data_IF_851658979684
#
_entry.id   IF_851658979684
#
_cell.length_a   1.000
_cell.length_b   1.000
_cell.length_c   1.000
_cell.angle_alpha   90.00
_cell.angle_beta   90.00
_cell.angle_gamma   90.00
#
_symmetry.space_group_name_H-M   'P 1'
#
loop_
_entity.id
_entity.type
_entity.pdbx_description
1 polymer ?
#
# COMPACT_ATOMS: atom_id res chain seq x y z
N UNK A 1 -17.72 9.63 -23.94
CA UNK A 1 -16.72 8.97 -24.54
C UNK A 1 -15.68 9.67 -24.13
N UNK A 2 -14.70 9.65 -22.91
CA UNK A 2 -13.75 9.66 -22.70
C UNK A 2 -13.21 8.51 -21.63
N UNK A 3 -14.09 8.17 -20.96
CA UNK A 3 -13.83 6.92 -19.49
C UNK A 3 -13.36 5.60 -20.74
N UNK A 4 -14.03 5.62 -21.83
CA UNK A 4 -13.65 3.89 -22.60
C UNK A 4 -12.17 4.25 -22.75
N UNK A 5 -11.47 5.18 -23.52
CA UNK A 5 -10.43 5.07 -24.06
C UNK A 5 -8.95 4.93 -22.25
N UNK A 6 -9.37 6.02 -21.34
CA UNK A 6 -8.48 5.44 -20.29
C UNK A 6 -8.02 4.11 -19.47
N UNK A 7 -9.37 3.43 -19.93
CA UNK A 7 -9.38 2.00 -19.40
C UNK A 7 -8.93 0.80 -20.67
N UNK A 8 -9.42 1.27 -21.88
CA UNK A 8 -8.50 0.63 -22.67
C UNK A 8 -7.04 0.91 -22.82
N UNK A 9 -6.63 2.26 -22.91
CA UNK A 9 -5.50 2.40 -22.44
C UNK A 9 -4.52 1.82 -21.38
N UNK A 10 -5.28 1.51 -20.13
CA UNK A 10 -5.32 0.67 -18.57
C UNK A 10 -4.77 -0.94 -19.22
N UNK A 11 -5.69 -1.73 -20.00
CA UNK A 11 -5.82 -2.80 -20.46
C UNK A 11 -4.59 -3.02 -21.65
N UNK A 12 -4.04 -2.31 -22.60
CA UNK A 12 -3.02 -2.14 -23.22
C UNK A 12 -1.80 -2.11 -22.72
N UNK A 13 -1.76 -1.03 -21.43
CA UNK A 13 -0.62 -0.85 -20.77
C UNK A 13 -0.52 -2.33 -19.68
N UNK A 14 -1.49 -2.96 -19.51
CA UNK A 14 -1.22 -4.47 -18.81
C UNK A 14 -0.64 -5.65 -19.91
N UNK A 15 -1.32 -5.59 -20.94
CA UNK A 15 -1.10 -6.39 -21.86
C UNK A 15 0.43 -6.25 -22.23
N UNK A 16 1.03 -5.13 -22.53
CA UNK A 16 2.55 -5.10 -22.66
C UNK A 16 3.89 -5.29 -21.28
N UNK A 17 2.71 -5.25 -20.48
CA UNK A 17 3.08 -5.37 -18.99
C UNK A 17 4.86 -5.95 -18.91
N UNK A 18 4.59 -7.74 -19.17
CA UNK A 18 5.53 -8.47 -19.30
C UNK A 18 7.20 -8.27 -20.24
N UNK A 19 6.52 -7.20 -21.33
CA UNK A 19 7.90 -7.03 -21.93
C UNK A 19 8.63 -5.63 -21.77
N UNK A 20 8.11 -4.58 -21.24
CA UNK A 20 8.56 -3.70 -20.59
C UNK A 20 9.08 -4.00 -19.18
N UNK A 21 8.34 -4.92 -18.67
CA UNK A 21 9.60 -5.52 -17.51
C UNK A 21 10.66 -6.65 -17.66
N UNK A 22 10.83 -6.94 -18.91
CA UNK A 22 11.73 -7.66 -19.40
C UNK A 22 12.82 -6.27 -19.97
N UNK A 23 12.55 -5.39 -20.69
CA UNK A 23 13.34 -4.19 -20.34
C UNK A 23 13.84 -3.37 -20.19
N UNK A 24 12.93 -3.38 -18.66
CA UNK A 24 13.53 -3.02 -17.24
C UNK A 24 14.92 -3.47 -16.79
N UNK A 25 14.72 -5.25 -16.78
CA UNK A 25 15.43 -5.81 -16.12
C UNK A 25 16.61 -5.92 -16.54
N UNK A 26 16.50 -6.04 -18.35
CA UNK A 26 17.86 -6.17 -18.94
C UNK A 26 18.34 -4.36 -18.95
N UNK A 27 18.07 -3.55 -19.30
CA UNK A 27 18.30 -2.50 -18.55
C UNK A 27 19.44 -2.18 -17.25
N UNK A 28 18.76 -2.62 -16.44
CA UNK A 28 18.86 -2.87 -14.74
C UNK A 28 19.67 -4.40 -14.04
N UNK A 29 19.80 -5.00 -15.43
CA UNK A 29 20.39 -6.48 -14.82
C UNK A 29 21.55 -6.48 -13.38
N UNK A 30 22.43 -5.15 -13.75
CA UNK A 30 22.96 -5.54 -12.32
C UNK A 30 22.38 -5.21 -11.22
N UNK A 31 21.58 -4.85 -11.04
CA UNK A 31 20.72 -4.85 -9.79
C UNK A 31 19.88 -6.16 -9.61
N UNK A 32 20.15 -7.49 -9.84
CA UNK A 32 19.64 -8.69 -9.80
C UNK A 32 18.70 -8.19 -9.30
N UNK A 33 17.05 -7.99 -10.63
CA UNK A 33 15.83 -7.88 -10.18
C UNK A 33 14.58 -9.13 -9.95
N UNK A 34 15.10 -10.14 -9.12
CA UNK A 34 14.33 -11.21 -8.65
C UNK A 34 13.01 -11.27 -8.14
N UNK A 35 12.36 -10.04 -7.90
CA UNK A 35 10.82 -9.68 -7.45
C UNK A 35 10.84 -10.44 -5.74
N UNK A 36 12.16 -10.62 -4.93
CA UNK A 36 11.79 -10.38 -4.09
C UNK A 36 11.53 -9.32 -3.33
N UNK A 37 11.07 -9.53 -1.86
CA UNK A 37 10.92 -7.78 -0.96
C UNK A 37 12.74 -7.05 -1.36
N UNK A 38 13.23 -8.03 -0.99
CA UNK A 38 14.75 -7.30 -0.76
C UNK A 38 15.70 -6.89 -2.36
N UNK A 39 15.04 -6.80 -3.41
CA UNK A 39 15.26 -6.44 -4.81
C UNK A 39 14.57 -5.13 -4.40
N UNK A 40 13.34 -4.49 -3.80
CA UNK A 40 13.10 -3.01 -3.57
C UNK A 40 14.19 -2.48 -2.90
N UNK A 41 15.13 -2.91 -2.08
CA UNK A 41 16.41 -1.98 -1.69
C UNK A 41 17.15 -1.78 -2.92
N UNK A 42 17.17 -2.50 -3.59
CA UNK A 42 18.43 -2.34 -4.61
C UNK A 42 17.92 -1.42 -5.78
N UNK A 43 16.54 -1.04 -6.13
CA UNK A 43 15.70 -0.46 -6.46
C UNK A 43 15.82 1.06 -6.00
N UNK A 44 15.93 0.90 -4.63
CA UNK A 44 15.56 2.50 -3.99
C UNK A 44 16.98 2.94 -3.99
N UNK A 45 18.53 2.17 -4.03
CA UNK A 45 19.28 2.84 -3.69
C UNK A 45 19.43 2.97 -5.32
N UNK A 46 19.06 2.47 -6.21
CA UNK A 46 19.96 2.61 -7.73
C UNK A 46 18.98 3.61 -7.95
N UNK A 47 17.72 4.18 -7.38
CA UNK A 47 16.69 5.66 -7.78
C UNK A 47 17.14 6.50 -7.48
N UNK A 48 17.99 6.59 -5.86
CA UNK A 48 18.89 7.56 -4.97
C UNK A 48 20.31 7.97 -5.78
N UNK A 49 20.25 7.12 -6.70
CA UNK A 49 22.11 7.58 -6.89
C UNK A 49 21.77 7.96 -8.07
N UNK A 50 20.67 7.89 -9.35
CA UNK A 50 20.62 8.59 -10.32
C UNK A 50 19.99 9.55 -10.48
N UNK A 51 18.96 9.87 -9.14
CA UNK A 51 18.26 11.21 -9.14
C UNK A 51 17.96 11.40 -7.71
N UNK A 52 18.60 12.89 -7.99
CA UNK A 52 18.50 13.98 -6.49
C UNK A 52 17.48 14.47 -6.10
N UNK A 53 15.76 14.53 -6.95
CA UNK A 53 14.47 14.98 -6.18
C UNK A 53 13.50 14.20 -7.20
N UNK A 54 12.26 14.08 -6.84
CA UNK A 54 10.98 13.48 -7.27
C UNK A 54 11.09 14.38 -8.78
N UNK A 55 11.45 15.59 -9.03
CA UNK A 55 11.34 16.54 -10.25
C UNK A 55 11.98 15.64 -10.74
N UNK A 56 13.09 15.10 -10.92
CA UNK A 56 14.26 14.81 -12.27
C UNK A 56 13.58 13.36 -12.70
N UNK A 57 12.64 12.40 -11.86
CA UNK A 57 12.41 10.85 -12.54
C UNK A 57 11.11 11.44 -13.39
N UNK A 58 9.94 12.28 -12.75
CA UNK A 58 9.20 13.11 -13.53
C UNK A 58 8.72 13.33 -14.52
N UNK A 59 10.59 13.98 -15.20
CA UNK A 59 10.78 13.91 -16.79
C UNK A 59 10.39 13.39 -17.54
N UNK A 60 10.24 13.93 -18.79
CA UNK A 60 9.24 13.34 -20.16
C UNK A 60 10.29 12.72 -20.36
N UNK A 61 11.64 12.67 -20.38
CA UNK A 61 13.01 12.11 -21.23
C UNK A 61 12.96 10.92 -20.25
N UNK A 62 12.38 10.66 -18.92
CA UNK A 62 12.64 9.48 -17.87
C UNK A 62 11.69 8.86 -17.43
N UNK A 63 10.46 9.07 -18.54
CA UNK A 63 9.14 8.12 -18.77
C UNK A 63 9.11 6.78 -18.70
N UNK A 64 10.26 6.11 -19.70
CA UNK A 64 10.26 4.71 -19.87
C UNK A 64 10.87 4.23 -18.92
N UNK A 65 11.83 4.81 -17.94
CA UNK A 65 12.62 4.16 -16.82
C UNK A 65 11.62 4.53 -15.52
N UNK A 66 10.56 5.31 -15.83
CA UNK A 66 9.34 5.15 -14.46
C UNK A 66 8.54 4.40 -15.03
N UNK A 67 8.09 4.35 -15.45
CA UNK A 67 7.01 3.34 -15.92
C UNK A 67 7.71 1.76 -15.99
N UNK A 68 8.44 1.67 -16.45
CA UNK A 68 9.30 0.16 -15.63
C UNK A 68 9.49 0.20 -13.99
N UNK A 69 9.93 1.15 -13.80
CA UNK A 69 10.34 1.40 -12.13
C UNK A 69 8.86 0.99 -11.54
N UNK A 70 7.76 1.69 -12.09
CA UNK A 70 6.18 1.60 -11.31
C UNK A 70 5.84 -0.09 -11.77
N UNK A 71 5.69 -0.54 -12.88
CA UNK A 71 5.35 -1.66 -13.23
C UNK A 71 6.49 -2.90 -11.99
N UNK A 72 7.72 -2.90 -11.61
CA UNK A 72 8.37 -3.39 -11.24
C UNK A 72 8.05 -3.49 -9.43
N UNK A 73 8.16 -2.55 -9.01
CA UNK A 73 7.45 -1.68 -7.62
C UNK A 73 6.21 -2.82 -7.03
N UNK A 74 5.30 -2.25 -8.40
CA UNK A 74 4.22 -3.16 -8.04
C UNK A 74 3.85 -4.69 -8.36
N UNK A 75 4.68 -4.99 -8.98
CA UNK A 75 4.40 -6.59 -9.20
C UNK A 75 4.83 -7.28 -7.82
N UNK A 76 6.13 -6.73 -7.31
CA UNK A 76 6.36 -7.49 -5.96
C UNK A 76 5.86 -7.26 -4.55
N UNK A 77 4.52 -6.16 -5.03
CA UNK A 77 3.19 -5.46 -4.55
C UNK A 77 2.67 -6.50 -4.65
N UNK A 78 2.46 -6.74 -5.84
CA UNK A 78 1.21 -7.95 -6.41
C UNK A 78 1.25 -9.51 -5.73
N UNK A 79 2.51 -9.70 -6.07
CA UNK A 79 3.20 -11.03 -5.39
C UNK A 79 2.82 -10.86 -4.10
N UNK A 80 3.66 -10.34 -3.20
CA UNK A 80 3.74 -10.28 -1.81
C UNK A 80 2.84 -9.98 -0.75
N UNK A 81 1.42 -9.78 -1.32
CA UNK A 81 0.71 -8.97 -0.94
C UNK A 81 -0.56 -9.71 -1.33
N UNK A 82 -0.77 -10.22 -2.69
CA UNK A 82 -1.66 -10.74 -3.32
C UNK A 82 -2.61 -9.88 -3.65
N UNK A 83 -2.56 -8.72 -4.28
CA UNK A 83 -2.91 -7.55 -4.63
C UNK A 83 -3.03 -7.93 -6.21
N UNK A 84 -4.01 -6.59 -6.60
CA UNK A 84 -4.24 -7.26 -8.40
C UNK A 84 -4.02 -5.65 -9.06
N UNK A 85 -3.56 -5.35 -9.90
CA UNK A 85 -3.29 -4.29 -11.21
C UNK A 85 -5.06 -3.49 -10.76
N UNK A 86 -5.18 -2.17 -10.88
CA UNK A 86 -6.57 -1.33 -10.83
C UNK A 86 -6.21 -0.05 -11.48
N UNK A 87 -7.41 0.86 -11.76
CA UNK A 87 -7.22 2.18 -11.60
C UNK A 87 -8.91 2.53 -11.26
N UNK A 88 -8.67 3.69 -10.42
CA UNK A 88 -9.62 4.62 -10.25
C UNK A 88 -10.43 5.37 -11.09
N UNK A 89 -11.75 4.93 -11.46
CA UNK A 89 -12.29 5.93 -12.42
C UNK A 89 -13.69 6.86 -12.17
N UNK A 90 -13.94 6.06 -11.04
CA UNK A 90 -15.33 6.26 -10.70
C UNK A 90 -15.16 7.64 -9.72
N UNK A 91 -14.36 8.24 -9.18
CA UNK A 91 -14.43 9.54 -8.21
C UNK A 91 -12.99 10.03 -9.09
N UNK A 92 -13.53 11.38 -9.19
CA UNK A 92 -12.44 12.44 -9.82
C UNK A 92 -10.97 13.50 -9.10
N UNK A 93 -12.27 13.25 -7.35
CA UNK A 93 -11.42 13.59 -6.42
C UNK A 93 -10.31 12.48 -5.80
N UNK A 94 -10.13 11.26 -6.57
CA UNK A 94 -9.41 10.28 -6.34
C UNK A 94 -8.01 10.37 -6.00
N UNK A 95 -7.42 10.05 -4.53
CA UNK A 95 -6.03 10.75 -5.30
C UNK A 95 -4.78 9.83 -5.98
N UNK A 96 -5.68 9.05 -6.49
CA UNK A 96 -5.02 8.29 -7.94
C UNK A 96 -5.90 7.89 -8.79
N UNK A 97 -6.77 8.89 -8.97
CA UNK A 97 -7.52 9.26 -10.29
C UNK A 97 -6.40 9.00 -11.78
N UNK A 98 -7.07 7.12 -12.50
CA UNK A 98 -6.59 7.56 -13.84
C UNK A 98 -5.04 6.75 -13.56
N UNK A 99 -4.63 6.53 -12.16
CA UNK A 99 -3.05 5.87 -12.18
C UNK A 99 -3.33 4.41 -12.14
N UNK A 100 -2.06 3.52 -12.41
CA UNK A 100 -2.26 2.57 -11.92
C UNK A 100 -1.91 1.84 -10.17
N UNK A 101 -2.25 1.19 -9.60
CA UNK A 101 -2.63 0.73 -8.43
C UNK A 101 -2.33 -0.33 -7.90
N UNK A 102 -2.18 -0.94 -7.44
CA UNK A 102 -2.30 -1.91 -6.34
C UNK A 102 -3.30 -2.27 -5.44
N UNK A 103 -4.29 -2.93 -5.96
CA UNK A 103 -5.67 -2.61 -5.18
C UNK A 103 -5.73 -4.48 -4.20
N UNK A 104 -5.87 -4.04 -2.89
CA UNK A 104 -6.13 -5.40 -2.00
C UNK A 104 -7.40 -5.84 -1.81
N UNK A 105 -8.18 -6.78 -1.37
CA UNK A 105 -9.21 -7.84 -0.94
C UNK A 105 -9.19 -6.97 0.71
N UNK A 106 -10.68 -6.39 0.70
CA UNK A 106 -10.95 -6.28 2.05
C UNK A 106 -11.12 -4.78 1.97
N UNK A 107 -11.05 -4.09 3.41
CA UNK A 107 -11.34 -2.58 3.50
C UNK A 107 -9.47 -2.39 3.70
N UNK A 108 -8.76 -2.74 3.04
CA UNK A 108 -7.00 -2.38 3.09
C UNK A 108 -7.46 -1.18 1.69
N UNK A 109 -6.35 -0.27 2.23
CA UNK A 109 -6.43 1.06 1.01
C UNK A 109 -5.54 0.30 -0.18
N UNK A 110 -5.62 0.98 -1.44
CA UNK A 110 -4.85 0.41 -2.19
C UNK A 110 -3.46 1.43 -2.34
N UNK A 111 -2.92 1.14 -3.34
CA UNK A 111 -1.40 1.33 -3.03
C UNK A 111 -1.03 1.69 -4.20
N UNK A 112 -0.23 2.95 -4.23
CA UNK A 112 -0.02 3.73 -5.90
C UNK A 112 1.65 3.36 -5.93
N UNK A 113 2.47 2.71 -6.72
CA UNK A 113 4.08 2.44 -7.03
C UNK A 113 4.28 4.05 -7.05
N UNK A 114 4.07 4.51 -8.08
CA UNK A 114 4.36 5.98 -8.42
C UNK A 114 4.59 6.92 -6.97
N UNK A 115 3.71 6.96 -6.26
CA UNK A 115 3.92 7.31 -4.94
C UNK A 115 4.97 6.66 -4.05
N UNK A 116 4.74 5.59 -4.37
CA UNK A 116 5.94 4.55 -3.28
C UNK A 116 7.48 5.66 -3.91
N UNK A 117 7.42 5.00 -5.27
CA UNK A 117 8.92 6.24 -5.83
C UNK A 117 9.31 7.61 -5.51
N UNK A 118 8.04 8.25 -5.60
CA UNK A 118 8.54 9.82 -5.52
C UNK A 118 8.50 10.00 -3.79
N UNK A 119 7.83 9.33 -3.11
CA UNK A 119 8.56 9.35 -1.34
C UNK A 119 9.23 8.92 -1.40
N UNK A 120 10.33 7.75 -1.67
CA UNK A 120 11.39 7.47 -1.64
C UNK A 120 12.08 8.24 -2.05
N UNK A 121 12.44 8.78 -3.38
CA UNK A 121 12.97 10.04 -3.56
C UNK A 121 13.34 11.35 -2.01
N UNK A 122 12.27 11.47 -2.21
CA UNK A 122 11.81 12.73 -0.76
C UNK A 122 12.43 12.38 0.29
N UNK A 123 12.34 10.63 0.85
CA UNK A 123 12.54 10.82 1.93
C UNK A 123 14.32 10.39 2.19
N UNK A 124 14.64 9.93 1.42
CA UNK A 124 15.85 9.53 1.08
C UNK A 124 16.97 8.74 2.01
N UNK A 125 15.94 7.39 2.40
CA UNK A 125 15.99 6.28 3.53
C UNK A 125 17.22 5.53 2.79
N UNK A 126 16.92 5.31 1.79
CA UNK A 126 17.65 3.82 1.15
C UNK A 126 16.79 2.55 1.44
N UNK A 127 15.48 2.29 2.47
CA UNK A 127 14.57 1.50 2.80
C UNK A 127 13.56 1.98 2.61
N UNK A 128 12.99 2.94 2.11
CA UNK A 128 11.34 3.06 2.29
C UNK A 128 10.73 1.85 1.50
N UNK A 129 11.05 1.38 0.11
CA UNK A 129 10.02 0.70 -0.35
C UNK A 129 10.12 -0.86 0.17
N UNK A 130 10.96 -1.42 0.62
CA UNK A 130 11.02 -2.39 1.70
C UNK A 130 10.38 -2.58 3.03
N UNK A 131 10.60 -1.30 3.49
CA UNK A 131 9.27 -0.76 4.78
C UNK A 131 8.21 -0.49 4.63
N UNK A 132 7.43 -0.01 3.22
CA UNK A 132 6.34 0.34 3.02
C UNK A 132 5.46 -0.95 2.65
N UNK A 133 6.43 -2.33 2.04
CA UNK A 133 5.72 -3.54 1.80
C UNK A 133 6.01 -4.39 3.10
N UNK A 134 6.63 -4.31 3.41
CA UNK A 134 6.40 -5.10 5.15
C UNK A 134 5.74 -4.38 6.50
N UNK A 135 5.46 -3.06 6.09
CA UNK A 135 4.48 -2.43 7.09
C UNK A 135 2.79 -2.80 6.96
N UNK A 136 2.99 -2.67 4.65
CA UNK A 136 1.59 -3.09 4.47
C UNK A 136 0.96 -4.66 4.95
N UNK A 137 2.09 -5.53 4.72
CA UNK A 137 2.12 -6.94 5.40
C UNK A 137 0.96 -7.16 6.47
N UNK A 138 2.32 -6.41 7.39
CA UNK A 138 1.69 -6.69 8.90
C UNK A 138 0.45 -6.28 8.95
N UNK A 139 0.42 -4.99 8.84
CA UNK A 139 -1.20 -4.27 8.85
C UNK A 139 -2.40 -5.13 7.88
N UNK A 140 -1.85 -5.98 6.87
CA UNK A 140 -3.16 -6.71 6.51
C UNK A 140 -3.07 -8.41 6.96
N UNK A 141 -1.70 -8.75 7.89
CA UNK A 141 -2.21 -9.79 8.38
C UNK A 141 -2.96 -9.43 9.91
N UNK A 142 -2.68 -8.18 10.06
CA UNK A 142 -3.05 -7.60 11.68
C UNK A 142 -4.67 -7.73 11.21
N UNK A 143 -5.02 -7.18 9.93
CA UNK A 143 -6.52 -6.82 9.77
C UNK A 143 -7.68 -8.44 9.79
N UNK A 144 -6.51 -9.55 9.32
CA UNK A 144 -7.04 -10.90 9.04
C UNK A 144 -7.09 -11.55 10.27
N UNK A 145 -6.11 -11.44 11.34
CA UNK A 145 -6.02 -11.61 12.78
C UNK A 145 -7.68 -10.75 13.77
N UNK A 146 -7.80 -9.64 12.89
CA UNK A 146 -8.94 -9.08 14.04
C UNK A 146 -10.31 -9.79 13.32
N UNK A 147 -9.81 -9.69 11.95
CA UNK A 147 -11.69 -10.10 11.08
C UNK A 147 -11.96 -11.68 11.68
N UNK A 148 -10.80 -13.10 11.86
CA UNK A 148 -10.82 -14.43 12.62
C UNK A 148 -11.29 -14.15 14.03
N UNK A 149 -10.92 -12.63 14.71
CA UNK A 149 -11.50 -12.66 16.54
C UNK A 149 -13.05 -12.20 16.87
N UNK A 150 -13.65 -11.57 15.56
CA UNK A 150 -14.78 -11.45 15.66
C UNK A 150 -15.89 -12.29 15.66
N UNK A 151 -16.23 -12.66 17.41
CA UNK A 151 -17.43 -13.71 17.47
C UNK A 151 -18.68 -13.06 16.61
N UNK A 152 -18.83 -14.32 16.17
CA UNK A 152 -20.48 -14.37 15.49
C UNK A 152 -21.58 -13.22 16.34
N UNK A 153 -22.13 -12.78 15.53
CA UNK A 153 -23.11 -11.69 15.97
C UNK A 153 -24.18 -12.98 16.73
N UNK A 154 -24.36 -13.22 18.14
CA UNK A 154 -24.97 -12.57 19.20
C UNK A 154 -25.59 -11.60 19.27
N UNK A 155 -27.04 -11.43 18.86
CA UNK A 155 -27.43 -10.42 19.26
C UNK A 155 -27.56 -10.03 20.64
N UNK A 156 -27.22 -8.64 20.59
CA UNK A 156 -27.52 -8.39 22.53
C UNK A 156 -28.80 -7.99 22.56
N UNK A 157 -29.33 -8.89 23.12
CA UNK A 157 -30.76 -8.30 23.66
C UNK A 157 -30.97 -6.86 24.42
N UNK A 158 -32.08 -6.21 24.26
CA UNK A 158 -31.76 -5.07 24.87
C UNK A 158 -32.32 -4.94 26.28
N UNK A 159 -31.30 -4.80 27.20
CA UNK A 159 -31.89 -4.09 28.66
C UNK A 159 -33.34 -4.88 29.29
N UNK A 160 -32.90 -6.16 30.16
CA UNK A 160 -33.38 -6.35 31.40
C UNK A 160 -33.49 -5.25 32.58
N UNK A 161 -34.17 -5.20 33.57
CA UNK A 161 -33.92 -3.71 34.65
C UNK A 161 -33.42 -4.25 35.80
N UNK A 162 -32.56 -3.29 36.18
CA UNK A 162 -32.23 -2.91 37.62
C UNK A 162 -32.68 -3.68 38.49
N UNK A 163 -31.96 -4.02 39.66
CA UNK A 163 -31.87 -4.49 40.65
C UNK A 163 -30.93 -5.05 41.68
N UNK A 164 -29.90 -3.67 42.18
CA UNK A 164 -28.76 -4.22 43.42
C UNK A 164 -28.76 -2.59 43.65
N UNK A 165 -29.47 -2.40 44.98
CA UNK A 165 -28.62 -1.60 46.12
C UNK A 165 -28.19 -2.39 47.34
N UNK A 166 -27.17 -2.63 47.22
CA UNK A 166 -26.40 -2.80 48.39
C UNK A 166 -26.64 -2.05 49.66
N UNK A 167 -27.15 -2.51 50.72
CA UNK A 167 -27.16 -2.11 52.20
C UNK A 167 -26.48 -2.47 53.05
N UNK A 168 -26.38 -1.30 54.06
CA UNK A 168 -25.25 -1.12 55.35
C UNK A 168 -23.88 -1.30 54.78
N UNK A 169 -22.85 -0.92 56.05
CA UNK A 169 -21.92 -0.78 55.91
C UNK A 169 -21.21 0.85 57.06
N UNK A 170 -21.12 0.61 58.32
CA UNK A 170 -20.90 1.84 59.07
C UNK A 170 -19.05 1.83 59.27
N UNK A 171 -18.17 2.80 58.99
CA UNK A 171 -17.19 3.17 60.33
C UNK A 171 -16.21 3.37 59.40
N UNK A 172 -14.64 3.56 60.32
CA UNK A 172 -14.75 4.55 61.10
C UNK A 172 -12.88 5.30 60.47
N UNK A 173 -12.52 6.16 61.04
CA UNK A 173 -11.00 7.21 61.65
C UNK A 173 -10.50 7.27 59.70
N UNK A 174 -9.24 8.31 59.65
CA UNK A 174 -8.98 9.11 60.54
C UNK A 174 -7.53 10.13 59.87
N UNK A 175 -7.10 11.39 59.82
CA UNK A 175 -6.99 12.11 61.03
C UNK A 175 -6.30 13.74 60.96
N UNK A 176 -6.45 14.89 61.35
CA UNK A 176 -5.53 16.31 61.21
C UNK A 176 -5.16 16.86 59.99
N UNK A 177 -4.66 17.79 59.75
CA UNK A 177 -4.82 19.01 61.42
C UNK A 177 -5.92 19.93 60.78
#
# INVERSE_FOLDING_TARGET
MVQENQRDWFEEWLMIHPDELEKLQKKLGHLDLDYTPESLLRVEAWVLENYSSPDEILKDEEKMTLDGLLRYVGEVFKIHLQGRWNIHQEDPEHLFYNLPVISFPGNIPDTSPLSLITASLDRKSGNFLYDSLNRKKNYMESQDILARRKPDGKKGTPFGPSGFSFGGGQALFDAGE
#
